data_IF_758492532660
#
_entry.id   IF_758492532660
#
_cell.length_a   1.000
_cell.length_b   1.000
_cell.length_c   1.000
_cell.angle_alpha   90.00
_cell.angle_beta   90.00
_cell.angle_gamma   90.00
#
_symmetry.space_group_name_H-M   'P 1'
#
loop_
_entity.id
_entity.type
_entity.pdbx_description
1 polymer ?
#
# COMPACT_ATOMS: atom_id res chain seq x y z
N UNK A 1 39.38 35.90 -8.86
CA UNK A 1 39.17 37.10 -8.02
C UNK A 1 37.75 37.09 -7.29
N UNK A 2 37.98 36.40 -5.95
CA UNK A 2 37.48 37.21 -4.96
C UNK A 2 36.50 37.69 -4.06
N UNK A 3 36.33 37.44 -3.22
CA UNK A 3 36.63 37.22 -1.59
C UNK A 3 35.78 36.68 -1.33
N UNK A 4 35.20 36.10 0.21
CA UNK A 4 36.08 36.07 1.84
C UNK A 4 35.02 37.32 2.53
N UNK A 5 34.74 36.40 3.38
CA UNK A 5 34.92 37.33 4.85
C UNK A 5 33.49 37.62 5.39
N UNK A 6 32.82 36.61 6.18
CA UNK A 6 33.08 36.21 7.75
C UNK A 6 33.16 37.40 8.70
N UNK A 7 32.59 36.93 10.37
CA UNK A 7 32.82 37.54 11.48
C UNK A 7 31.57 38.52 11.97
N UNK A 8 30.89 38.04 13.02
CA UNK A 8 31.00 37.51 14.07
C UNK A 8 31.03 38.47 15.54
N UNK A 9 30.23 37.46 16.48
CA UNK A 9 30.11 38.20 17.79
C UNK A 9 29.49 39.48 18.02
N UNK A 10 28.94 39.64 19.38
CA UNK A 10 29.27 39.27 20.95
C UNK A 10 28.32 40.31 21.79
N UNK A 11 28.01 39.76 22.98
CA UNK A 11 28.01 39.62 23.95
C UNK A 11 26.59 40.24 24.80
N UNK A 12 27.07 39.50 26.35
CA UNK A 12 27.26 40.20 27.50
C UNK A 12 26.27 41.04 27.64
N UNK A 13 25.19 41.16 28.92
CA UNK A 13 25.42 41.32 30.43
C UNK A 13 24.42 41.12 31.58
N UNK A 14 24.48 40.88 32.82
CA UNK A 14 23.63 41.43 33.90
C UNK A 14 22.92 40.94 34.17
N UNK A 15 22.53 40.08 35.21
CA UNK A 15 22.89 40.81 37.03
C UNK A 15 22.07 41.37 37.91
N UNK A 16 21.78 40.90 38.80
CA UNK A 16 21.24 41.69 39.78
C UNK A 16 20.20 40.51 40.42
N UNK A 17 20.13 39.86 41.57
CA UNK A 17 20.49 39.92 42.99
C UNK A 17 19.69 40.12 43.67
N UNK A 18 19.16 39.83 44.90
CA UNK A 18 19.07 40.11 46.18
C UNK A 18 17.08 39.84 46.61
N UNK A 19 16.39 39.42 47.48
CA UNK A 19 16.97 38.60 48.51
C UNK A 19 15.81 37.90 49.45
N UNK A 20 15.91 36.97 50.45
CA UNK A 20 15.41 37.17 51.74
C UNK A 20 13.95 37.22 51.68
N UNK A 21 13.44 36.86 52.19
CA UNK A 21 13.46 36.27 53.98
C UNK A 21 12.44 35.10 54.79
N UNK A 22 12.93 34.07 54.88
CA UNK A 22 12.48 33.14 56.38
C UNK A 22 10.83 33.16 56.76
N UNK A 23 10.54 32.23 56.83
CA UNK A 23 9.60 32.37 58.69
C UNK A 23 8.93 31.02 58.57
N UNK A 24 9.67 30.08 58.91
CA UNK A 24 9.32 29.02 60.24
C UNK A 24 8.03 28.57 59.79
N UNK A 25 7.81 26.76 59.98
CA UNK A 25 7.54 25.77 61.06
C UNK A 25 5.58 26.14 61.03
N UNK A 26 5.29 24.84 60.85
CA UNK A 26 4.39 24.25 62.34
C UNK A 26 4.08 22.35 61.80
N UNK A 27 4.84 21.91 62.48
CA UNK A 27 4.84 20.57 62.77
C UNK A 27 3.41 19.90 62.36
N UNK A 28 2.84 18.25 62.01
CA UNK A 28 2.28 17.45 62.45
C UNK A 28 0.93 17.33 61.81
N UNK A 29 0.53 16.04 61.23
CA UNK A 29 0.24 15.09 61.55
C UNK A 29 0.22 13.50 60.58
N UNK A 30 0.56 12.77 61.07
CA UNK A 30 0.34 11.13 60.42
C UNK A 30 -0.90 11.50 60.08
N UNK A 31 -1.33 10.15 58.67
CA UNK A 31 -2.59 9.84 58.50
C UNK A 31 -2.37 8.79 57.02
N UNK A 32 -2.09 7.49 57.52
CA UNK A 32 -1.90 6.82 56.29
C UNK A 32 -3.25 6.58 55.34
N UNK A 33 -2.91 6.60 54.01
CA UNK A 33 -3.81 5.79 53.55
C UNK A 33 -3.17 4.92 52.21
N UNK A 34 -2.95 3.45 52.33
CA UNK A 34 -3.00 2.73 51.53
C UNK A 34 -4.06 3.06 50.28
N UNK A 35 -3.80 3.22 49.17
CA UNK A 35 -4.74 3.73 47.85
C UNK A 35 -4.09 2.70 46.88
N UNK A 36 -4.39 1.72 47.31
CA UNK A 36 -3.13 0.87 45.82
C UNK A 36 -3.49 1.52 44.45
N UNK A 37 -2.42 1.59 43.08
CA UNK A 37 -2.88 2.08 41.91
C UNK A 37 -3.66 0.85 41.16
N UNK A 38 -4.66 1.37 40.94
CA UNK A 38 -5.06 0.15 39.64
C UNK A 38 -5.27 0.97 38.25
N UNK A 39 -4.94 1.93 38.11
CA UNK A 39 -4.58 2.73 36.91
C UNK A 39 -4.01 2.16 35.38
N UNK A 40 -2.98 1.73 35.55
CA UNK A 40 -2.43 1.05 34.40
C UNK A 40 -2.76 0.07 33.76
N UNK A 41 -4.19 -0.67 33.70
CA UNK A 41 -4.91 -1.82 33.33
C UNK A 41 -5.66 -1.22 32.29
N UNK A 42 -6.27 0.02 32.19
CA UNK A 42 -7.66 0.10 31.55
C UNK A 42 -7.27 0.98 30.24
N UNK A 43 -5.71 1.35 30.07
CA UNK A 43 -4.97 1.66 28.79
C UNK A 43 -4.70 0.33 27.81
N UNK A 44 -4.58 -0.26 28.18
CA UNK A 44 -3.77 -1.62 27.26
C UNK A 44 -5.22 -2.47 27.14
N UNK A 45 -6.22 -2.12 27.98
CA UNK A 45 -7.77 -2.80 27.68
C UNK A 45 -8.36 -1.98 26.34
N UNK A 46 -8.12 -0.95 26.31
CA UNK A 46 -8.60 0.05 25.45
C UNK A 46 -7.83 -0.32 24.45
N UNK A 47 -7.22 0.10 24.25
CA UNK A 47 -6.33 0.05 22.78
C UNK A 47 -5.95 -1.62 22.07
N UNK A 48 -6.33 -2.47 23.09
CA UNK A 48 -6.57 -4.16 22.61
C UNK A 48 -8.05 -4.26 22.48
N UNK A 49 -9.15 -3.67 23.10
CA UNK A 49 -10.13 -3.84 22.52
C UNK A 49 -10.53 -2.58 20.85
N UNK A 50 -9.68 -1.65 20.97
CA UNK A 50 -10.09 -1.03 19.93
C UNK A 50 -9.27 -1.21 18.32
N UNK A 51 -8.09 -2.12 18.48
CA UNK A 51 -8.00 -3.41 17.63
C UNK A 51 -8.55 -4.37 17.47
N UNK A 52 -8.96 -5.11 18.56
CA UNK A 52 -10.18 -6.00 18.43
C UNK A 52 -11.37 -5.53 17.44
N UNK A 53 -11.57 -4.76 17.56
CA UNK A 53 -12.85 -3.80 17.05
C UNK A 53 -12.60 -3.63 16.02
N UNK A 54 -11.35 -2.92 15.32
CA UNK A 54 -10.39 -3.08 13.82
C UNK A 54 -10.55 -3.99 12.88
N UNK A 55 -9.80 -5.22 13.67
CA UNK A 55 -9.90 -6.55 13.10
C UNK A 55 -11.49 -7.22 13.27
N UNK A 56 -12.58 -6.70 14.10
CA UNK A 56 -14.17 -7.45 14.51
C UNK A 56 -14.74 -6.60 12.91
N UNK A 57 -14.64 -5.14 12.68
CA UNK A 57 -14.96 -4.77 11.71
C UNK A 57 -14.18 -4.72 10.40
N UNK A 58 -13.04 -5.36 10.56
CA UNK A 58 -12.37 -5.72 9.32
C UNK A 58 -13.07 -6.95 8.74
N UNK A 59 -13.83 -7.99 9.72
CA UNK A 59 -14.06 -9.18 9.17
C UNK A 59 -15.94 -8.65 9.08
N UNK A 60 -16.34 -7.42 9.18
CA UNK A 60 -17.67 -7.04 8.69
C UNK A 60 -17.65 -6.24 7.51
N UNK A 61 -16.20 -6.11 6.59
CA UNK A 61 -16.45 -6.04 5.53
C UNK A 61 -17.58 -6.78 4.42
N UNK A 62 -18.48 -6.31 4.13
CA UNK A 62 -19.10 -6.89 3.07
C UNK A 62 -18.34 -7.21 1.61
N UNK A 63 -18.05 -8.47 1.59
CA UNK A 63 -17.11 -8.53 0.67
C UNK A 63 -17.80 -8.59 -0.58
N UNK A 64 -16.89 -8.38 -2.11
CA UNK A 64 -17.64 -7.97 -3.64
C UNK A 64 -18.26 -9.55 -3.80
N UNK A 65 -18.46 -10.33 -2.75
CA UNK A 65 -19.37 -11.21 -3.16
C UNK A 65 -18.62 -12.77 -4.33
N UNK A 66 -17.36 -12.18 -4.66
CA UNK A 66 -16.08 -13.45 -4.75
C UNK A 66 -15.25 -13.50 -3.71
N UNK A 67 -15.36 -14.42 -2.93
CA UNK A 67 -14.12 -14.62 -1.62
C UNK A 67 -13.11 -14.78 -2.29
N UNK A 68 -12.78 -15.38 -3.43
CA UNK A 68 -10.98 -15.43 -3.85
C UNK A 68 -10.74 -14.01 -4.01
N UNK A 69 -11.33 -13.36 -5.05
CA UNK A 69 -10.52 -11.90 -5.03
C UNK A 69 -10.67 -10.95 -3.99
N UNK A 70 -11.87 -11.03 -3.01
CA UNK A 70 -11.48 -10.17 -1.78
C UNK A 70 -10.45 -11.13 -1.42
N UNK A 71 -9.59 -12.08 -0.74
CA UNK A 71 -8.21 -12.22 -0.29
C UNK A 71 -6.94 -12.31 -1.15
N UNK A 72 -6.90 -12.23 -2.19
CA UNK A 72 -6.42 -11.58 -3.49
C UNK A 72 -6.39 -10.17 -3.13
N UNK A 73 -7.10 -9.59 -3.51
CA UNK A 73 -6.95 -7.87 -2.98
C UNK A 73 -6.19 -7.28 -1.39
N UNK A 74 -7.16 -8.15 -0.46
CA UNK A 74 -6.51 -8.21 1.01
C UNK A 74 -4.92 -7.99 0.96
N UNK A 75 -4.63 -8.92 0.03
CA UNK A 75 -3.00 -9.55 0.14
C UNK A 75 -2.52 -8.26 -0.49
N UNK A 76 -2.84 -7.72 -1.45
CA UNK A 76 -1.88 -6.78 -2.72
C UNK A 76 -2.48 -5.49 -2.02
N UNK A 77 -3.30 -5.43 -1.11
CA UNK A 77 -3.38 -4.08 -0.20
C UNK A 77 -2.24 -4.11 1.32
N UNK A 78 -2.06 -4.97 1.51
CA UNK A 78 -1.25 -5.53 2.68
C UNK A 78 0.40 -5.11 2.27
N UNK A 79 0.77 -5.62 1.10
CA UNK A 79 2.08 -5.23 0.27
C UNK A 79 2.25 -4.17 -0.07
N UNK A 80 1.07 -3.34 -0.95
CA UNK A 80 0.85 -1.96 -0.90
C UNK A 80 0.92 -0.85 0.08
N UNK A 81 0.58 -1.02 1.19
CA UNK A 81 0.10 -0.16 2.17
C UNK A 81 1.32 -0.45 3.10
N UNK A 82 1.63 -1.76 4.07
CA UNK A 82 2.10 -2.38 4.88
C UNK A 82 3.68 -3.04 4.26
N UNK A 83 4.24 -3.15 3.48
CA UNK A 83 5.29 -3.86 2.63
C UNK A 83 5.10 -4.47 3.18
N UNK A 84 4.43 -5.92 3.48
CA UNK A 84 4.43 -7.49 4.09
C UNK A 84 4.93 -7.81 2.33
N UNK A 85 5.33 -9.09 2.88
CA UNK A 85 5.71 -9.92 1.95
C UNK A 85 4.58 -10.92 1.92
N UNK A 86 4.47 -11.24 0.13
CA UNK A 86 3.06 -11.66 -0.05
C UNK A 86 3.13 -13.27 -0.06
N UNK A 87 4.63 -13.70 -0.38
CA UNK A 87 4.75 -15.25 0.33
C UNK A 87 4.67 -15.62 1.87
N UNK A 88 4.10 -14.76 2.61
CA UNK A 88 4.07 -15.07 4.03
C UNK A 88 2.41 -14.58 3.98
N UNK A 89 1.96 -13.61 3.45
CA UNK A 89 0.60 -13.21 3.92
C UNK A 89 -0.73 -14.24 2.67
N UNK A 90 -0.23 -14.20 1.69
CA UNK A 90 -0.83 -15.05 0.83
C UNK A 90 -1.28 -16.78 1.58
N UNK A 91 -0.11 -17.22 1.85
CA UNK A 91 -0.54 -18.57 2.39
C UNK A 91 -1.28 -18.79 4.33
N UNK A 92 -0.67 -17.63 5.02
CA UNK A 92 -2.12 -17.12 6.12
C UNK A 92 -3.15 -16.75 5.53
N UNK A 93 -3.56 -15.83 4.60
CA UNK A 93 -4.97 -15.59 4.21
C UNK A 93 -5.88 -17.15 3.98
N UNK A 94 -5.28 -17.90 3.50
CA UNK A 94 -5.69 -19.03 2.71
C UNK A 94 -5.99 -19.80 3.43
N UNK A 95 -5.38 -19.98 4.34
CA UNK A 95 -5.21 -21.28 5.89
C UNK A 95 -6.61 -20.70 6.87
N UNK A 96 -6.64 -19.39 7.04
CA UNK A 96 -7.70 -18.33 7.95
C UNK A 96 -8.84 -18.60 7.48
N UNK A 97 -8.98 -18.34 5.35
CA UNK A 97 -10.22 -18.34 4.96
C UNK A 97 -10.31 -20.10 4.82
N UNK A 98 -9.77 -20.94 5.11
CA UNK A 98 -9.92 -21.84 4.40
C UNK A 98 -10.25 -22.82 3.11
N UNK A 99 -9.40 -21.94 2.01
CA UNK A 99 -9.20 -22.02 0.55
C UNK A 99 -8.14 -22.91 0.49
N UNK A 100 -9.00 -24.12 -0.35
CA UNK A 100 -7.65 -25.09 -1.10
C UNK A 100 -8.42 -25.38 -2.52
N UNK A 101 -7.74 -25.99 -2.68
CA UNK A 101 -7.80 -26.42 -4.49
C UNK A 101 -7.46 -25.62 -5.42
N UNK A 102 -8.48 -25.46 -6.05
CA UNK A 102 -8.11 -24.83 -7.14
C UNK A 102 -8.53 -23.47 -6.87
N UNK A 103 -9.10 -23.02 -6.11
CA UNK A 103 -9.30 -21.23 -5.32
C UNK A 103 -8.22 -21.09 -4.98
N UNK A 104 -7.64 -21.77 -3.99
CA UNK A 104 -6.34 -21.62 -3.91
C UNK A 104 -4.86 -21.11 -4.89
N UNK A 105 -4.95 -22.42 -5.62
CA UNK A 105 -4.42 -21.76 -7.01
C UNK A 105 -5.13 -20.67 -7.92
N UNK A 106 -5.65 -20.49 -8.29
CA UNK A 106 -6.49 -19.15 -8.57
C UNK A 106 -6.11 -17.85 -7.67
N UNK A 107 -5.77 -17.67 -6.39
CA UNK A 107 -5.75 -16.94 -5.54
C UNK A 107 -4.00 -16.72 -5.54
N UNK A 108 -3.41 -17.80 -6.01
CA UNK A 108 -1.94 -17.60 -5.47
C UNK A 108 -1.48 -16.60 -7.32
N UNK A 109 -1.65 -17.16 -8.97
CA UNK A 109 -2.01 -16.73 -9.73
C UNK A 109 -2.22 -15.62 -9.68
N UNK A 110 -3.60 -14.88 -9.49
CA UNK A 110 -3.95 -13.74 -9.19
C UNK A 110 -2.73 -12.59 -8.69
N UNK A 111 -2.61 -13.31 -7.36
CA UNK A 111 -1.55 -12.64 -6.38
C UNK A 111 -0.45 -11.97 -7.02
N UNK A 112 0.65 -13.64 -7.10
CA UNK A 112 1.85 -13.29 -7.71
C UNK A 112 1.89 -12.70 -9.12
N UNK A 113 0.85 -12.89 -9.70
CA UNK A 113 0.98 -12.21 -11.27
C UNK A 113 0.66 -11.22 -11.16
N UNK A 114 -0.39 -10.47 -10.72
CA UNK A 114 -0.46 -9.24 -10.34
C UNK A 114 1.02 -8.41 -9.75
N UNK A 115 1.77 -8.99 -8.66
CA UNK A 115 2.64 -8.20 -8.14
C UNK A 115 3.85 -8.02 -9.24
N UNK A 116 4.16 -9.46 -9.94
CA UNK A 116 5.79 -9.65 -10.70
C UNK A 116 4.99 -8.72 -11.83
N UNK A 117 3.76 -8.18 -12.37
CA UNK A 117 3.41 -7.60 -13.41
C UNK A 117 2.97 -5.83 -13.47
N UNK A 118 3.29 -5.53 -11.70
CA UNK A 118 3.17 -4.03 -11.08
C UNK A 118 3.22 -3.27 -12.80
N UNK A 119 4.69 -3.04 -13.06
CA UNK A 119 5.17 -1.68 -13.64
C UNK A 119 4.86 -1.99 -14.70
N UNK A 120 4.46 -3.13 -15.45
CA UNK A 120 3.53 -3.52 -16.57
C UNK A 120 1.97 -3.17 -16.48
N UNK A 121 1.65 -3.70 -15.82
CA UNK A 121 -0.36 -3.16 -15.29
C UNK A 121 0.07 -1.47 -15.13
N UNK A 122 0.50 -0.91 -14.63
CA UNK A 122 0.60 0.76 -13.88
C UNK A 122 0.74 1.28 -15.06
N UNK A 123 1.63 0.92 -16.03
CA UNK A 123 2.23 1.60 -17.58
C UNK A 123 0.90 1.54 -18.14
N UNK A 124 0.26 0.21 -18.67
CA UNK A 124 -1.10 0.11 -19.36
C UNK A 124 -2.45 0.87 -18.52
N UNK A 125 -2.68 1.11 -16.93
CA UNK A 125 -3.74 1.58 -16.27
C UNK A 125 -3.36 2.94 -16.69
N UNK A 126 -2.14 3.55 -16.64
CA UNK A 126 -1.93 5.24 -16.88
C UNK A 126 -2.23 5.15 -18.42
N UNK A 127 -2.13 4.44 -19.32
CA UNK A 127 -2.25 5.17 -20.57
C UNK A 127 -3.90 4.91 -21.08
N UNK A 128 -4.71 3.62 -20.76
CA UNK A 128 -6.00 3.39 -20.43
C UNK A 128 -6.99 4.56 -19.96
N UNK A 129 -6.33 4.94 -18.72
CA UNK A 129 -7.00 5.80 -17.84
C UNK A 129 -6.20 7.46 -18.25
N UNK A 130 -5.51 7.60 -18.78
CA UNK A 130 -5.33 8.74 -19.54
C UNK A 130 -4.30 9.93 -18.69
N UNK A 131 -4.43 9.49 -17.42
CA UNK A 131 -3.33 10.09 -15.94
C UNK A 131 -2.10 8.89 -15.32
N UNK A 132 -1.23 10.22 -15.29
CA UNK A 132 -0.30 9.48 -13.93
C UNK A 132 -1.11 8.12 -12.80
N UNK A 133 -0.24 6.92 -12.30
CA UNK A 133 -0.96 5.64 -11.42
C UNK A 133 -0.93 6.88 -10.38
N UNK A 134 0.04 8.09 -9.96
CA UNK A 134 0.42 8.47 -8.87
C UNK A 134 -0.93 9.62 -8.42
N UNK A 135 -1.91 9.74 -9.48
CA UNK A 135 -3.06 10.65 -9.26
C UNK A 135 -4.29 9.58 -9.25
N UNK A 136 -4.44 7.98 -8.96
CA UNK A 136 -5.57 7.34 -8.83
C UNK A 136 -5.18 6.89 -7.52
N UNK A 137 -6.32 6.65 -6.67
CA UNK A 137 -6.38 6.38 -5.73
C UNK A 137 -5.43 4.80 -4.98
N UNK A 138 -5.39 5.11 -3.84
CA UNK A 138 -4.37 3.90 -4.08
C UNK A 138 -5.15 2.23 -4.02
N UNK A 139 -6.30 2.62 -3.29
CA UNK A 139 -7.61 1.66 -3.24
C UNK A 139 -7.69 1.06 -4.71
N UNK A 140 -8.35 2.28 -5.29
CA UNK A 140 -8.67 1.65 -6.85
C UNK A 140 -7.75 1.61 -7.51
N UNK A 141 -6.07 1.75 -7.53
CA UNK A 141 -5.26 1.14 -8.20
C UNK A 141 -4.77 -0.22 -8.00
N UNK A 142 -4.70 -0.64 -6.59
CA UNK A 142 -4.44 -1.79 -6.26
C UNK A 142 -5.82 -2.97 -7.33
N UNK A 143 -6.87 -2.49 -7.26
CA UNK A 143 -8.14 -2.73 -8.12
C UNK A 143 -7.91 -3.11 -9.25
N UNK A 144 -7.48 -2.02 -9.94
CA UNK A 144 -6.98 -2.36 -11.45
C UNK A 144 -5.85 -2.78 -11.68
N UNK A 145 -5.42 -3.08 -11.08
CA UNK A 145 -4.09 -4.27 -11.59
C UNK A 145 -4.76 -5.10 -11.46
N UNK A 146 -5.54 -5.42 -10.47
CA UNK A 146 -5.86 -6.94 -10.06
C UNK A 146 -7.06 -7.20 -11.18
N UNK A 147 -7.66 -6.22 -11.86
CA UNK A 147 -8.63 -6.62 -13.28
C UNK A 147 -7.81 -6.45 -14.24
N UNK A 148 -6.77 -5.98 -14.33
CA UNK A 148 -6.17 -5.62 -15.56
C UNK A 148 -5.55 -6.76 -15.42
N UNK A 149 -5.00 -7.10 -14.94
CA UNK A 149 -4.17 -8.78 -14.89
C UNK A 149 -5.13 -9.60 -15.35
N UNK A 150 -5.76 -9.72 -14.88
CA UNK A 150 -7.20 -11.16 -15.14
C UNK A 150 -7.25 -10.70 -16.52
N UNK A 151 -7.53 -9.61 -17.25
CA UNK A 151 -8.00 -9.19 -18.90
C UNK A 151 -7.41 -9.55 -19.67
N UNK A 152 -5.75 -9.16 -19.02
CA UNK A 152 -4.44 -9.24 -20.29
C UNK A 152 -4.14 -10.59 -20.21
N UNK A 153 -3.76 -11.42 -18.96
CA UNK A 153 -3.13 -12.62 -18.55
C UNK A 153 -3.85 -13.63 -18.07
N UNK A 154 -5.20 -13.71 -18.04
CA UNK A 154 -5.68 -15.10 -17.48
C UNK A 154 -7.14 -15.53 -18.67
N UNK A 155 -7.41 -16.86 -18.53
CA UNK A 155 -8.56 -16.75 -19.09
C UNK A 155 -10.03 -16.29 -18.35
N UNK A 156 -9.73 -15.34 -17.71
CA UNK A 156 -11.36 -15.23 -17.03
C UNK A 156 -11.72 -14.46 -18.01
N UNK A 157 -13.37 -14.56 -18.29
CA UNK A 157 -13.98 -14.09 -18.89
C UNK A 157 -14.13 -12.26 -18.86
N UNK A 158 -13.42 -11.41 -19.82
CA UNK A 158 -13.69 -9.72 -19.53
C UNK A 158 -14.78 -9.28 -18.51
N UNK A 159 -16.09 -9.41 -19.42
CA UNK A 159 -17.27 -8.96 -18.46
C UNK A 159 -17.04 -9.36 -16.81
N UNK A 160 -16.76 -10.60 -16.53
CA UNK A 160 -16.21 -11.28 -14.72
C UNK A 160 -15.42 -10.39 -14.28
N UNK A 161 -14.35 -10.00 -15.00
CA UNK A 161 -12.81 -9.58 -14.77
C UNK A 161 -13.60 -8.00 -14.20
N UNK A 162 -14.28 -7.37 -15.12
CA UNK A 162 -14.70 -5.56 -14.62
C UNK A 162 -15.25 -6.09 -13.76
N UNK A 163 -16.64 -6.48 -13.52
CA UNK A 163 -17.75 -6.61 -12.96
C UNK A 163 -17.37 -6.91 -11.32
N UNK A 164 -16.33 -8.18 -11.23
CA UNK A 164 -15.81 -8.31 -10.03
C UNK A 164 -15.04 -7.18 -9.42
N UNK A 165 -13.66 -6.15 -10.30
CA UNK A 165 -13.13 -5.60 -10.03
C UNK A 165 -14.03 -4.18 -9.47
N UNK A 166 -15.15 -3.61 -10.18
CA UNK A 166 -15.98 -2.75 -9.82
C UNK A 166 -16.24 -3.30 -8.35
N UNK A 167 -17.05 -4.27 -8.20
CA UNK A 167 -17.51 -4.94 -6.86
C UNK A 167 -16.49 -4.70 -5.69
N UNK A 168 -15.51 -5.13 -6.10
CA UNK A 168 -14.51 -4.94 -5.39
C UNK A 168 -13.98 -3.43 -4.87
N UNK A 169 -14.23 -2.23 -5.43
CA UNK A 169 -13.53 -0.87 -5.14
C UNK A 169 -14.92 -0.29 -4.49
N UNK A 170 -16.28 -1.07 -4.87
CA UNK A 170 -17.33 -0.68 -4.19
C UNK A 170 -16.78 -1.13 -2.87
N UNK A 171 -16.72 -2.21 -2.43
CA UNK A 171 -16.83 -2.89 -1.15
C UNK A 171 -15.72 -2.46 -0.16
N UNK A 172 -14.98 -2.07 -0.74
CA UNK A 172 -13.58 -1.16 0.41
C UNK A 172 -13.61 0.09 0.46
N UNK A 173 -15.23 0.58 0.23
CA UNK A 173 -15.44 1.88 0.16
C UNK A 173 -15.30 3.16 -0.74
N UNK A 174 -14.57 2.70 -1.64
CA UNK A 174 -14.57 3.52 -3.25
C UNK A 174 -15.54 3.91 -4.20
N UNK A 175 -16.58 3.19 -3.96
CA UNK A 175 -17.92 3.35 -4.37
C UNK A 175 -18.24 4.49 -5.43
N UNK A 176 -17.86 5.78 -5.42
CA UNK A 176 -17.76 6.49 -6.36
C UNK A 176 -16.88 6.72 -7.39
N UNK A 177 -15.92 5.86 -7.44
CA UNK A 177 -14.94 5.70 -8.07
C UNK A 177 -15.36 4.26 -9.24
N UNK A 178 -16.25 3.69 -9.11
CA UNK A 178 -17.07 2.30 -9.60
C UNK A 178 -16.87 2.84 -11.08
N UNK A 179 -17.61 4.19 -11.56
CA UNK A 179 -17.09 4.43 -12.59
C UNK A 179 -16.36 4.59 -13.28
N UNK A 180 -15.45 5.23 -13.13
CA UNK A 180 -13.78 5.20 -13.30
C UNK A 180 -13.55 3.87 -13.57
N UNK A 181 -13.42 3.27 -12.48
CA UNK A 181 -12.58 1.55 -12.55
C UNK A 181 -13.05 1.15 -13.73
N UNK A 182 -14.74 0.55 -14.18
CA UNK A 182 -15.50 0.30 -14.97
C UNK A 182 -15.00 0.77 -16.32
N UNK A 183 -14.81 2.22 -16.27
CA UNK A 183 -14.27 2.89 -17.60
C UNK A 183 -12.94 2.41 -18.10
N UNK A 184 -11.71 2.31 -16.96
CA UNK A 184 -10.77 2.32 -17.66
C UNK A 184 -10.63 0.92 -18.15
N UNK A 185 -11.42 -0.56 -16.99
CA UNK A 185 -11.75 -1.82 -17.40
C UNK A 185 -11.97 -1.92 -19.13
N UNK A 186 -12.74 -1.59 -19.26
CA UNK A 186 -13.77 -1.49 -20.63
C UNK A 186 -12.56 -1.23 -22.00
N UNK A 187 -12.18 -0.02 -21.38
CA UNK A 187 -11.25 0.61 -21.95
C UNK A 187 -10.08 -0.68 -22.78
N UNK A 188 -10.06 -1.41 -21.04
CA UNK A 188 -8.24 -2.73 -21.52
C UNK A 188 -9.02 -3.24 -22.64
N UNK A 189 -10.30 -3.85 -22.20
CA UNK A 189 -11.17 -4.83 -22.90
C UNK A 189 -10.84 -4.54 -24.53
N UNK A 190 -11.03 -3.79 -25.48
CA UNK A 190 -10.95 -3.50 -26.40
C UNK A 190 -10.41 -3.73 -27.20
N UNK A 191 -8.84 -3.65 -26.55
CA UNK A 191 -7.51 -4.06 -27.31
C UNK A 191 -7.09 -5.22 -27.09
N UNK A 192 -6.32 -5.97 -27.58
CA UNK A 192 -5.65 -6.85 -27.42
C UNK A 192 -4.27 -7.12 -26.53
N UNK A 193 -3.94 -7.73 -25.76
CA UNK A 193 -3.09 -7.84 -24.50
C UNK A 193 -1.47 -7.12 -25.15
N UNK A 194 -1.34 -7.86 -26.31
CA UNK A 194 -0.05 -8.14 -27.24
C UNK A 194 0.01 -6.13 -27.33
N UNK A 195 -1.18 -5.62 -28.19
CA UNK A 195 -0.98 -4.47 -28.48
C UNK A 195 -0.84 -2.85 -27.22
N UNK A 196 -1.46 -3.98 -26.12
CA UNK A 196 -0.82 -2.59 -24.92
C UNK A 196 0.17 -2.57 -24.82
N UNK A 197 0.99 -3.62 -24.15
CA UNK A 197 2.69 -3.97 -24.04
C UNK A 197 2.97 -3.39 -24.76
N UNK A 198 3.15 -3.73 -26.43
CA UNK A 198 3.69 -3.18 -27.59
C UNK A 198 3.56 -1.28 -27.65
N UNK A 199 1.97 -0.68 -27.31
CA UNK A 199 2.27 0.53 -26.93
C UNK A 199 2.65 1.26 -25.74
N UNK A 200 2.79 0.90 -24.97
CA UNK A 200 3.13 0.90 -24.07
C UNK A 200 5.05 0.73 -23.06
N UNK A 201 5.40 0.11 -24.59
CA UNK A 201 7.19 -0.23 -24.07
C UNK A 201 7.47 0.72 -25.59
N UNK A 202 6.74 1.13 -26.29
CA UNK A 202 7.37 2.04 -27.71
C UNK A 202 7.79 3.12 -26.96
N UNK A 203 7.28 3.79 -26.16
CA UNK A 203 6.76 5.07 -25.27
C UNK A 203 8.16 4.93 -24.29
N UNK A 204 8.72 4.00 -23.89
CA UNK A 204 10.17 3.93 -23.53
C UNK A 204 11.58 4.13 -24.33
N UNK A 205 12.00 5.07 -24.48
CA UNK A 205 13.10 5.32 -25.22
C UNK A 205 14.63 4.87 -24.54
N UNK A 206 14.74 5.11 -23.15
CA UNK A 206 15.77 3.84 -22.46
C UNK A 206 15.98 2.35 -23.12
N UNK A 207 16.63 1.91 -23.76
CA UNK A 207 16.62 0.22 -24.12
C UNK A 207 16.84 -0.57 -22.86
N UNK A 208 17.43 -0.24 -21.85
CA UNK A 208 17.52 -0.79 -20.51
C UNK A 208 15.71 -1.14 -19.74
N UNK A 209 15.94 0.26 -19.81
CA UNK A 209 14.06 0.99 -18.99
C UNK A 209 12.86 -0.01 -19.82
N UNK A 210 13.17 -0.20 -21.13
CA UNK A 210 12.09 -0.77 -21.93
C UNK A 210 12.12 -2.23 -21.75
N UNK A 211 12.99 -2.88 -21.75
CA UNK A 211 13.62 -3.92 -21.43
C UNK A 211 13.17 -4.56 -19.95
N UNK A 212 13.06 -3.62 -18.83
CA UNK A 212 13.05 -4.08 -18.03
C UNK A 212 11.14 -3.91 -17.67
N UNK A 213 10.74 -3.31 -18.17
CA UNK A 213 9.23 -3.40 -18.13
C UNK A 213 8.92 -4.22 -19.35
N UNK A 214 9.24 -4.99 -20.04
CA UNK A 214 8.79 -5.99 -21.41
C UNK A 214 9.05 -7.45 -20.22
N UNK A 215 10.20 -7.55 -19.43
CA UNK A 215 10.26 -8.64 -18.43
C UNK A 215 9.57 -8.47 -17.44
N UNK A 216 9.16 -7.18 -16.78
CA UNK A 216 8.59 -7.20 -15.56
C UNK A 216 9.41 -6.90 -14.29
N UNK A 217 10.97 -6.43 -14.56
CA UNK A 217 11.55 -6.42 -13.82
C UNK A 217 11.36 -5.05 -13.18
N UNK A 218 11.92 -4.76 -11.84
CA UNK A 218 12.21 -3.37 -11.56
C UNK A 218 13.64 -2.84 -12.37
N UNK A 219 13.10 -1.66 -12.68
CA UNK A 219 14.75 -1.10 -13.65
C UNK A 219 15.98 -1.29 -13.21
N UNK A 220 16.19 -1.50 -11.90
CA UNK A 220 17.70 -1.21 -11.28
C UNK A 220 18.07 -2.97 -10.97
N UNK A 221 17.49 -3.69 -11.52
CA UNK A 221 17.97 -4.96 -11.44
C UNK A 221 18.46 -5.31 -13.12
N UNK A 222 17.60 -4.60 -13.86
CA UNK A 222 17.78 -4.40 -15.90
C UNK A 222 18.93 -3.89 -15.63
N UNK A 223 19.53 -2.74 -15.01
CA UNK A 223 20.68 -2.36 -15.26
C UNK A 223 21.88 -2.92 -14.71
N UNK A 224 21.52 -3.25 -13.40
CA UNK A 224 22.63 -4.80 -12.85
C UNK A 224 23.36 -5.84 -13.62
N UNK A 225 22.20 -6.25 -14.16
CA UNK A 225 22.55 -7.18 -15.32
C UNK A 225 22.75 -6.85 -16.56
N UNK A 226 22.74 -5.62 -17.29
CA UNK A 226 22.82 -5.38 -18.10
C UNK A 226 24.47 -5.02 -18.13
N UNK A 227 25.05 -4.41 -16.20
CA UNK A 227 26.59 -3.80 -16.30
C UNK A 227 27.05 -5.23 -15.79
N UNK A 228 26.33 -6.02 -15.07
CA UNK A 228 27.17 -7.30 -14.88
C UNK A 228 27.72 -7.82 -16.78
N UNK A 229 26.94 -8.22 -17.50
CA UNK A 229 27.12 -8.48 -18.93
C UNK A 229 27.80 -7.54 -20.21
N UNK A 230 28.76 -6.78 -19.48
CA UNK A 230 28.94 -5.83 -20.27
C UNK A 230 28.82 -4.59 -21.08
N UNK A 231 27.70 -4.56 -20.85
CA UNK A 231 26.42 -3.55 -21.43
C UNK A 231 26.85 -3.82 -23.20
N UNK A 232 25.08 -3.87 -23.67
CA UNK A 232 25.18 -3.54 -25.08
C UNK A 232 24.54 -2.59 -25.75
#
# INVERSE_FOLDING_TARGET
MGGFRSRSESGRTGSGDKGHDKGQDNRKRQGGNRGGGRGGNKGYERRSESHRREHENARRRIGSGDRVRDIVFEVLRKVSTDAAFANIALPAALREQKIHGRDAAFATELTYGTLRMQGLLDAVIAEAAGRPVDKIDAVVLDALRLGAYQILRTRVDDHAAVDTTVELVKANGEAKASGFTNGVLRTLTRTPAETWESRVTAKVTDPVARLALQTSHPTWIAEAFNAALGGT
#
